data_IF_103184119047
#
_entry.id   IF_103184119047
#
_cell.length_a   1.000
_cell.length_b   1.000
_cell.length_c   1.000
_cell.angle_alpha   90.00
_cell.angle_beta   90.00
_cell.angle_gamma   90.00
#
_symmetry.space_group_name_H-M   'P 1'
#
loop_
_entity.id
_entity.type
_entity.pdbx_description
1 polymer ?
#
# COMPACT_ATOMS: atom_id res chain seq x y z
N UNK A 1 -32.75 -17.99 -67.66
CA UNK A 1 -31.65 -17.49 -66.59
C UNK A 1 -32.83 -16.72 -65.56
N UNK A 2 -33.02 -17.13 -64.37
CA UNK A 2 -34.35 -16.26 -63.38
C UNK A 2 -33.54 -16.11 -62.76
N UNK A 3 -33.16 -14.55 -62.96
CA UNK A 3 -32.67 -13.56 -61.70
C UNK A 3 -33.53 -13.06 -60.58
N UNK A 4 -33.57 -13.82 -59.45
CA UNK A 4 -34.04 -13.76 -58.18
C UNK A 4 -33.86 -12.57 -57.86
N UNK A 5 -34.64 -11.61 -57.52
CA UNK A 5 -34.16 -10.23 -56.79
C UNK A 5 -34.46 -10.20 -55.32
N UNK A 6 -33.38 -10.12 -54.59
CA UNK A 6 -33.05 -10.27 -53.06
C UNK A 6 -33.94 -8.78 -52.75
N UNK A 7 -35.09 -8.68 -51.99
CA UNK A 7 -35.38 -7.49 -51.30
C UNK A 7 -34.92 -6.67 -50.53
N UNK A 8 -34.47 -5.53 -50.69
CA UNK A 8 -33.53 -4.57 -50.35
C UNK A 8 -34.25 -4.33 -48.66
N UNK A 9 -34.62 -5.27 -47.77
CA UNK A 9 -35.25 -4.55 -46.56
C UNK A 9 -34.37 -5.36 -45.07
N UNK A 10 -33.75 -6.10 -45.83
CA UNK A 10 -32.83 -7.03 -45.06
C UNK A 10 -31.80 -6.09 -44.14
N UNK A 11 -30.86 -4.97 -44.64
CA UNK A 11 -30.08 -4.59 -43.13
C UNK A 11 -31.14 -3.73 -42.04
N UNK A 12 -31.60 -3.31 -42.55
CA UNK A 12 -32.98 -2.45 -41.31
C UNK A 12 -33.49 -3.54 -40.44
N UNK A 13 -34.14 -4.40 -41.00
CA UNK A 13 -34.78 -5.55 -40.05
C UNK A 13 -33.24 -5.70 -38.78
N UNK A 14 -32.15 -6.23 -39.69
CA UNK A 14 -30.75 -6.45 -38.43
C UNK A 14 -30.12 -5.58 -37.72
N UNK A 15 -30.53 -4.10 -37.98
CA UNK A 15 -30.01 -2.99 -37.26
C UNK A 15 -31.22 -2.72 -36.03
N UNK A 16 -32.17 -3.01 -36.19
CA UNK A 16 -33.40 -3.04 -35.29
C UNK A 16 -33.34 -4.07 -33.98
N UNK A 17 -32.66 -4.87 -34.37
CA UNK A 17 -32.48 -6.22 -33.84
C UNK A 17 -31.44 -6.09 -32.92
N UNK A 18 -30.38 -5.62 -33.20
CA UNK A 18 -29.43 -5.14 -32.07
C UNK A 18 -29.76 -4.07 -31.19
N UNK A 19 -30.24 -3.21 -31.55
CA UNK A 19 -30.79 -2.18 -30.67
C UNK A 19 -31.94 -2.43 -29.25
N UNK A 20 -32.53 -3.24 -29.82
CA UNK A 20 -33.38 -4.15 -29.01
C UNK A 20 -32.44 -4.99 -27.62
N UNK A 21 -31.43 -5.44 -28.00
CA UNK A 21 -30.72 -6.33 -27.35
C UNK A 21 -29.69 -5.70 -26.22
N UNK A 22 -29.42 -4.28 -26.74
CA UNK A 22 -29.22 -3.61 -25.30
C UNK A 22 -29.91 -2.58 -24.68
N UNK A 23 -31.07 -2.35 -24.91
CA UNK A 23 -31.67 -1.76 -24.13
C UNK A 23 -32.54 -3.25 -22.80
N UNK A 24 -32.52 -4.21 -23.64
CA UNK A 24 -32.95 -5.38 -22.67
C UNK A 24 -31.64 -5.77 -21.63
N UNK A 25 -30.91 -5.28 -21.63
CA UNK A 25 -29.15 -5.95 -21.09
C UNK A 25 -29.61 -4.47 -20.02
N UNK A 26 -29.55 -3.21 -20.26
CA UNK A 26 -29.81 -2.29 -19.71
C UNK A 26 -31.01 -2.06 -18.75
N UNK A 27 -31.95 -2.70 -19.24
CA UNK A 27 -33.45 -2.84 -18.00
C UNK A 27 -32.96 -4.10 -16.92
N UNK A 28 -32.65 -5.28 -17.42
CA UNK A 28 -32.45 -6.15 -16.26
C UNK A 28 -31.10 -5.85 -15.46
N UNK A 29 -30.23 -5.15 -15.68
CA UNK A 29 -29.53 -4.68 -14.77
C UNK A 29 -30.01 -3.68 -13.41
N UNK A 30 -30.72 -2.85 -14.33
CA UNK A 30 -31.75 -2.03 -13.58
C UNK A 30 -32.61 -2.54 -12.12
N UNK A 31 -33.04 -3.90 -12.71
CA UNK A 31 -34.12 -4.62 -11.59
C UNK A 31 -33.17 -5.13 -10.38
N UNK A 32 -32.18 -5.16 -10.48
CA UNK A 32 -31.62 -6.15 -9.46
C UNK A 32 -30.97 -5.42 -8.48
N UNK A 33 -31.42 -4.16 -8.47
CA UNK A 33 -30.70 -2.96 -7.52
C UNK A 33 -31.31 -3.03 -6.01
N UNK A 34 -32.39 -3.05 -6.25
CA UNK A 34 -33.67 -2.09 -5.42
C UNK A 34 -34.27 -3.33 -4.21
N UNK A 35 -33.26 -4.64 -4.14
CA UNK A 35 -33.83 -5.73 -3.06
C UNK A 35 -32.67 -5.99 -2.53
N UNK A 36 -31.37 -5.39 -2.65
CA UNK A 36 -29.99 -6.05 -2.22
C UNK A 36 -28.98 -5.00 -1.88
N UNK A 37 -29.30 -3.50 -1.67
CA UNK A 37 -28.64 -2.59 -1.49
C UNK A 37 -27.32 -2.93 -0.64
N UNK A 38 -27.38 -3.56 0.44
CA UNK A 38 -26.60 -3.69 1.65
C UNK A 38 -25.23 -4.41 0.94
N UNK A 39 -25.91 -5.68 0.41
CA UNK A 39 -24.86 -6.71 0.07
C UNK A 39 -24.27 -6.24 -1.19
N UNK A 40 -24.62 -5.45 -2.19
CA UNK A 40 -23.75 -4.77 -2.91
C UNK A 40 -22.60 -3.76 -2.76
N UNK A 41 -23.01 -3.02 -1.74
CA UNK A 41 -21.57 -2.15 -1.49
C UNK A 41 -20.92 -3.03 -0.76
N UNK A 42 -20.60 -3.79 -0.01
CA UNK A 42 -19.58 -4.84 0.81
C UNK A 42 -18.78 -5.26 -0.51
N UNK A 43 -19.61 -6.06 -1.35
CA UNK A 43 -18.64 -6.78 -2.38
C UNK A 43 -17.93 -5.58 -3.36
N UNK A 44 -18.44 -4.42 -3.53
CA UNK A 44 -17.92 -3.65 -4.25
C UNK A 44 -16.79 -2.97 -3.52
N UNK A 45 -16.58 -2.82 -2.18
CA UNK A 45 -15.46 -2.33 -0.99
C UNK A 45 -14.85 -3.13 -1.42
N UNK A 46 -15.16 -4.67 -0.89
CA UNK A 46 -13.89 -5.74 -1.28
C UNK A 46 -13.18 -5.57 -2.46
N UNK A 47 -13.29 -5.23 -3.54
CA UNK A 47 -12.57 -4.99 -4.67
C UNK A 47 -12.20 -3.81 -4.84
N UNK A 48 -12.49 -2.56 -4.36
CA UNK A 48 -11.52 -1.65 -3.65
C UNK A 48 -10.56 -1.83 -3.12
N UNK A 49 -11.06 -2.70 -1.91
CA UNK A 49 -9.72 -3.15 -0.98
C UNK A 49 -8.57 -3.65 -1.75
N UNK A 50 -9.35 -5.00 -2.47
CA UNK A 50 -8.13 -5.59 -3.27
C UNK A 50 -7.10 -5.35 -4.34
N UNK A 51 -8.17 -3.94 -4.85
CA UNK A 51 -7.24 -2.73 -5.57
C UNK A 51 -6.37 -2.36 -4.86
N UNK A 52 -6.80 -2.05 -3.38
CA UNK A 52 -5.69 -1.19 -3.08
C UNK A 52 -4.69 -1.90 -2.12
N UNK A 53 -4.84 -3.11 -1.94
CA UNK A 53 -3.71 -3.82 -1.38
C UNK A 53 -2.99 -4.63 -2.84
N UNK A 54 -3.43 -4.29 -4.14
CA UNK A 54 -2.37 -4.82 -4.93
C UNK A 54 -1.36 -3.67 -5.36
N UNK A 55 -2.34 -2.29 -5.28
CA UNK A 55 -1.44 -0.99 -5.09
C UNK A 55 -0.45 -0.89 -4.13
N UNK A 56 -0.33 -1.56 -3.01
CA UNK A 56 0.36 -1.36 -1.90
C UNK A 56 1.59 -2.44 -2.21
N UNK A 57 1.62 -3.34 -2.93
CA UNK A 57 3.22 -3.82 -3.63
C UNK A 57 3.34 -2.93 -4.66
N UNK A 58 3.88 -2.34 -4.50
CA UNK A 58 5.09 -0.91 -5.33
C UNK A 58 5.87 -1.73 -6.28
N UNK A 59 5.04 -2.63 -6.91
CA UNK A 59 6.19 -3.30 -8.09
C UNK A 59 7.32 -2.16 -9.19
N UNK A 60 6.21 -0.96 -8.49
CA UNK A 60 6.77 -0.50 -9.82
C UNK A 60 8.85 -0.08 -9.54
N UNK A 61 9.09 -0.40 -8.62
CA UNK A 61 10.33 -0.87 -7.94
C UNK A 61 10.90 -2.09 -8.30
N UNK A 62 10.31 -3.40 -8.48
CA UNK A 62 11.16 -4.61 -8.82
C UNK A 62 10.93 -4.75 -10.29
N UNK A 63 10.46 -4.37 -11.37
CA UNK A 63 10.91 -4.50 -12.24
C UNK A 63 12.14 -3.71 -12.96
N UNK A 64 11.69 -2.29 -12.41
CA UNK A 64 12.70 -1.08 -13.08
C UNK A 64 14.26 -0.78 -12.18
N UNK A 65 14.22 -1.59 -11.06
CA UNK A 65 15.44 -1.28 -10.17
C UNK A 65 16.81 -1.42 -10.67
N UNK A 66 16.98 -2.62 -11.91
CA UNK A 66 18.03 -3.70 -11.85
C UNK A 66 19.10 -3.86 -10.72
N UNK A 67 20.30 -4.28 -11.02
CA UNK A 67 20.80 -4.17 -9.13
C UNK A 67 20.72 -3.63 -8.20
N UNK A 68 19.89 -2.91 -8.49
CA UNK A 68 19.71 -2.41 -6.65
C UNK A 68 18.59 -2.58 -6.21
N UNK A 69 18.49 -2.28 -4.91
CA UNK A 69 17.30 -2.35 -4.07
C UNK A 69 16.41 -1.55 -4.03
N UNK A 70 15.15 -1.85 -3.65
CA UNK A 70 14.04 -0.79 -3.49
C UNK A 70 14.40 0.31 -2.27
N UNK A 71 13.95 1.42 -2.24
CA UNK A 71 14.01 1.70 -1.07
C UNK A 71 13.54 1.78 0.32
N UNK A 72 13.75 1.31 0.97
CA UNK A 72 13.32 1.03 2.52
C UNK A 72 12.05 2.47 3.03
N UNK A 73 10.97 1.40 3.67
CA UNK A 73 10.19 2.76 4.48
C UNK A 73 10.19 2.44 5.89
N UNK A 74 10.53 3.36 6.89
CA UNK A 74 11.46 4.47 6.64
C UNK A 74 12.87 4.26 5.82
N UNK A 75 13.30 5.55 5.41
CA UNK A 75 14.35 5.55 4.62
C UNK A 75 15.72 4.85 5.21
N UNK A 76 16.43 4.68 4.45
CA UNK A 76 17.88 4.00 5.30
C UNK A 76 18.73 5.33 5.78
N UNK A 77 19.52 4.91 7.05
CA UNK A 77 19.93 6.39 7.56
C UNK A 77 19.00 6.56 8.21
N UNK A 78 17.26 6.83 8.57
CA UNK A 78 16.66 7.27 9.41
C UNK A 78 17.16 6.51 10.88
N UNK A 79 16.91 7.53 11.92
CA UNK A 79 17.64 7.13 12.87
C UNK A 79 16.30 7.46 14.20
N UNK A 80 15.96 6.70 15.14
CA UNK A 80 14.85 6.74 16.18
C UNK A 80 15.18 6.13 17.63
N UNK A 81 14.60 6.25 18.49
CA UNK A 81 14.61 6.15 19.29
C UNK A 81 13.96 4.93 19.75
N UNK A 82 14.38 3.54 19.98
CA UNK A 82 14.41 2.19 20.72
C UNK A 82 13.68 2.59 21.79
N UNK A 83 14.07 2.92 23.15
CA UNK A 83 13.62 2.99 24.00
C UNK A 83 14.22 4.10 25.09
N UNK A 84 13.98 4.22 26.40
CA UNK A 84 14.31 5.56 27.09
C UNK A 84 13.79 4.60 28.11
N UNK A 85 15.36 4.84 28.57
CA UNK A 85 15.81 4.40 30.24
C UNK A 85 15.99 5.29 31.61
N UNK A 86 15.52 5.11 32.29
CA UNK A 86 15.15 6.47 33.67
C UNK A 86 16.00 5.63 34.77
N UNK A 87 17.25 6.87 35.10
CA UNK A 87 17.88 6.59 36.53
C UNK A 87 17.40 7.92 37.20
N UNK A 88 16.70 8.09 38.24
CA UNK A 88 16.34 5.95 38.99
C UNK A 88 15.06 5.68 38.19
N UNK A 89 14.81 4.39 38.76
CA UNK A 89 15.34 3.52 39.82
C UNK A 89 16.74 2.91 39.12
N UNK A 90 17.14 2.60 38.00
CA UNK A 90 17.92 2.26 37.49
C UNK A 90 19.17 2.90 38.17
N UNK A 91 20.38 2.03 38.15
CA UNK A 91 21.66 2.14 39.31
C UNK A 91 22.40 3.24 37.85
N UNK A 92 23.22 4.15 38.37
CA UNK A 92 23.90 5.81 37.76
C UNK A 92 24.90 4.72 36.86
N UNK A 93 24.98 4.31 35.62
CA UNK A 93 26.21 4.01 34.85
C UNK A 93 26.72 4.51 33.94
N UNK A 94 28.03 4.21 33.12
CA UNK A 94 28.62 4.51 32.31
C UNK A 94 28.21 4.16 30.88
N UNK A 95 27.50 5.13 29.81
CA UNK A 95 27.92 6.07 29.77
C UNK A 95 27.56 7.78 30.09
N UNK A 96 25.90 6.99 30.70
CA UNK A 96 25.08 7.94 31.36
C UNK A 96 24.32 7.99 32.72
N UNK A 97 25.12 8.51 33.55
CA UNK A 97 24.84 8.24 34.79
C UNK A 97 23.03 8.91 34.81
N UNK A 98 22.44 9.26 34.05
CA UNK A 98 21.26 9.84 34.26
C UNK A 98 20.66 9.12 33.22
N UNK A 99 19.39 9.96 32.68
CA UNK A 99 18.24 9.47 31.97
C UNK A 99 18.75 8.94 30.21
N UNK A 100 18.52 8.48 29.62
CA UNK A 100 19.10 8.01 27.88
C UNK A 100 18.42 7.35 27.24
N UNK A 101 18.23 7.76 26.53
CA UNK A 101 17.96 6.63 25.13
C UNK A 101 18.98 6.05 24.16
N UNK A 102 17.97 4.65 24.05
CA UNK A 102 18.48 3.77 23.10
C UNK A 102 18.19 4.35 21.57
N UNK A 103 19.49 4.50 20.53
CA UNK A 103 18.97 4.95 19.58
C UNK A 103 19.43 3.77 17.88
N UNK A 104 18.46 4.07 17.58
CA UNK A 104 18.55 2.51 16.26
C UNK A 104 19.00 3.53 14.98
N UNK A 105 19.57 2.55 13.62
CA UNK A 105 19.73 3.50 12.71
C UNK A 105 18.53 2.38 11.70
N UNK A 106 18.15 3.04 10.59
CA UNK A 106 17.26 1.71 9.37
C UNK A 106 18.73 1.89 8.88
N UNK A 107 18.45 0.25 8.03
CA UNK A 107 19.37 0.03 7.62
C UNK A 107 18.99 -1.27 5.99
N UNK A 108 19.92 -1.15 5.17
CA UNK A 108 19.46 -2.05 3.93
C UNK A 108 20.62 -3.30 3.53
N UNK A 109 20.41 -4.59 3.57
CA UNK A 109 21.23 -5.48 3.19
C UNK A 109 21.11 -4.94 1.60
N UNK A 110 22.92 -5.34 1.12
CA UNK A 110 23.12 -5.04 -0.39
C UNK A 110 22.17 -6.20 -1.61
N UNK A 111 22.12 -5.67 -2.62
CA UNK A 111 21.20 -6.50 -3.67
C UNK A 111 22.29 -8.27 -3.72
N UNK A 112 21.26 -9.50 -3.50
CA UNK A 112 20.10 -9.59 -4.03
C UNK A 112 19.24 -9.86 -2.32
N UNK A 113 19.82 -9.68 -1.42
CA UNK A 113 19.07 -9.73 0.11
C UNK A 113 17.85 -8.44 0.36
N UNK A 114 18.61 -7.39 -0.03
CA UNK A 114 17.84 -6.04 0.51
C UNK A 114 16.68 -5.94 1.33
N UNK A 115 16.68 -6.78 1.84
CA UNK A 115 16.21 -6.40 3.43
C UNK A 115 16.08 -5.08 4.20
N UNK A 116 15.73 -4.55 4.85
CA UNK A 116 15.21 -3.58 5.39
C UNK A 116 15.24 -4.08 6.96
N UNK A 117 16.11 -3.27 7.95
CA UNK A 117 16.65 -3.84 9.29
C UNK A 117 16.74 -2.65 10.16
N UNK A 118 16.63 -2.31 11.31
CA UNK A 118 17.11 -1.41 12.28
C UNK A 118 18.36 -2.30 12.95
N UNK A 119 19.61 -1.45 13.36
CA UNK A 119 20.38 -1.57 13.93
C UNK A 119 21.02 -1.00 15.04
N UNK A 120 21.60 -0.88 15.99
CA UNK A 120 22.29 0.32 16.59
C UNK A 120 22.54 1.58 15.90
N UNK A 121 22.39 2.41 16.09
CA UNK A 121 22.63 3.54 15.86
C UNK A 121 24.31 4.36 16.87
N UNK A 122 25.04 4.77 16.09
CA UNK A 122 26.52 5.48 16.49
C UNK A 122 26.57 6.68 16.68
N UNK A 123 26.39 7.40 18.04
CA UNK A 123 26.39 6.61 19.19
C UNK A 123 25.44 5.82 19.17
N UNK A 124 25.34 4.54 20.06
CA UNK A 124 23.92 4.01 20.08
C UNK A 124 23.26 4.29 21.79
N UNK A 125 23.58 5.34 22.15
CA UNK A 125 22.94 6.08 23.62
C UNK A 125 23.46 6.96 23.28
N UNK A 126 21.52 8.13 23.81
CA UNK A 126 22.11 9.70 23.98
C UNK A 126 21.63 9.96 25.39
N UNK A 127 22.45 10.68 26.30
CA UNK A 127 22.38 10.87 27.31
C UNK A 127 21.32 12.35 27.45
N UNK A 128 20.00 12.27 28.14
CA UNK A 128 19.05 13.10 28.16
C UNK A 128 19.58 13.92 29.28
N UNK A 129 18.98 15.09 29.59
CA UNK A 129 18.85 15.83 31.00
C UNK A 129 17.60 15.90 31.60
N UNK A 130 17.12 16.09 32.79
CA UNK A 130 16.29 15.59 33.65
C UNK A 130 15.16 16.30 33.10
N UNK A 131 14.21 15.64 32.18
CA UNK A 131 12.48 16.19 31.60
C UNK A 131 13.14 16.40 30.23
N UNK A 132 14.00 16.47 29.64
CA UNK A 132 14.29 16.63 27.96
C UNK A 132 13.82 15.21 27.48
N UNK A 133 13.08 15.45 26.03
CA UNK A 133 12.65 15.05 25.25
C UNK A 133 13.83 14.24 24.39
N UNK A 134 13.98 13.18 23.87
CA UNK A 134 15.03 12.80 22.67
C UNK A 134 14.54 13.86 21.88
N UNK A 135 15.35 14.29 20.57
CA UNK A 135 15.92 15.10 19.98
C UNK A 135 15.05 14.21 18.31
N UNK A 136 15.13 12.51 18.56
CA UNK A 136 14.57 11.83 17.66
C UNK A 136 13.49 11.08 17.56
N UNK A 137 12.82 10.50 16.78
CA UNK A 137 11.07 10.14 16.26
C UNK A 137 11.32 8.58 17.04
N UNK A 138 10.22 8.59 17.92
CA UNK A 138 10.04 6.90 18.27
C UNK A 138 10.40 6.09 17.03
N UNK A 139 11.07 4.62 17.16
CA UNK A 139 10.84 3.63 15.84
C UNK A 139 9.55 2.88 16.03
#
# INVERSE_FOLDING_TARGET
>A
MAAFAIPLIWPAVVAAAEAAAAVAIAIAGAIVVTETIEAVDDALQERERGKAREKSTDKTCVENCGNKCPPCVPPVGLICVERVDQVPPSRPHAPCPGDHAHLVQRNQAPYPDCRCFWNKARPDVLCLEPGEKPPYPRK
#
